data_IF_966736559716
#
_entry.id   IF_966736559716
#
_cell.length_a   1.000
_cell.length_b   1.000
_cell.length_c   1.000
_cell.angle_alpha   90.00
_cell.angle_beta   90.00
_cell.angle_gamma   90.00
#
_symmetry.space_group_name_H-M   'P 1'
#
loop_
_entity.id
_entity.type
_entity.pdbx_description
1 polymer ?
#
# COMPACT_ATOMS: atom_id res chain seq x y z
N UNK A 1 -33.14 10.12 24.74
CA UNK A 1 -33.77 10.13 23.19
C UNK A 1 -32.87 10.00 22.33
N UNK A 2 -32.65 9.05 21.98
CA UNK A 2 -31.22 8.70 20.69
C UNK A 2 -32.20 9.17 19.62
N UNK A 3 -31.61 9.84 18.32
CA UNK A 3 -32.46 9.96 16.89
C UNK A 3 -31.56 9.64 16.35
N UNK A 4 -31.72 8.15 15.35
CA UNK A 4 -30.87 7.53 14.13
C UNK A 4 -31.51 8.00 12.61
N UNK A 5 -30.90 8.29 12.00
CA UNK A 5 -31.24 8.60 10.63
C UNK A 5 -31.14 7.95 10.19
N UNK A 6 -31.90 6.92 9.16
CA UNK A 6 -31.56 5.92 8.04
C UNK A 6 -32.57 6.46 6.74
N UNK A 7 -31.91 6.20 5.71
CA UNK A 7 -32.37 7.09 4.36
C UNK A 7 -33.34 8.13 4.81
N UNK A 8 -33.41 8.89 5.33
CA UNK A 8 -33.71 10.30 5.20
C UNK A 8 -34.58 10.06 6.17
N UNK A 9 -35.27 8.97 7.19
CA UNK A 9 -36.16 9.10 7.77
C UNK A 9 -35.95 9.17 9.65
N UNK A 10 -36.21 10.20 10.40
CA UNK A 10 -35.91 10.12 11.52
C UNK A 10 -36.54 9.55 13.03
N UNK A 11 -36.24 8.17 12.76
CA UNK A 11 -37.20 7.70 14.03
C UNK A 11 -36.67 7.49 15.31
N UNK A 12 -37.76 7.55 16.35
CA UNK A 12 -37.00 7.94 18.09
C UNK A 12 -37.06 6.67 17.94
N UNK A 13 -35.79 6.32 18.83
CA UNK A 13 -35.92 4.76 19.37
C UNK A 13 -36.03 4.74 20.83
N UNK A 14 -36.54 4.13 21.71
CA UNK A 14 -36.90 4.39 23.05
C UNK A 14 -36.70 2.82 23.95
N UNK A 15 -35.50 3.07 24.11
CA UNK A 15 -35.20 1.79 25.23
C UNK A 15 -35.36 1.24 26.18
N UNK A 16 -36.22 0.19 26.72
CA UNK A 16 -36.86 -0.20 27.73
C UNK A 16 -35.73 -0.42 29.21
N UNK A 17 -34.99 -0.40 29.10
CA UNK A 17 -33.84 -0.92 30.17
C UNK A 17 -32.49 -0.34 29.19
N UNK A 18 -30.96 -0.03 30.17
CA UNK A 18 -29.76 0.19 30.11
C UNK A 18 -29.29 -1.36 29.07
N UNK A 19 -29.52 -2.68 29.46
CA UNK A 19 -29.29 -3.29 28.38
C UNK A 19 -29.40 -3.68 27.15
N UNK A 20 -30.69 -3.23 26.86
CA UNK A 20 -30.98 -2.85 25.73
C UNK A 20 -30.22 -1.66 24.55
N UNK A 21 -30.11 -0.88 25.50
CA UNK A 21 -28.62 0.24 25.34
C UNK A 21 -27.57 -0.37 25.10
N UNK A 22 -27.05 -1.30 25.75
CA UNK A 22 -25.77 -1.35 25.78
C UNK A 22 -25.60 -2.66 24.42
N UNK A 23 -26.80 -3.67 24.51
CA UNK A 23 -26.61 -4.26 22.99
C UNK A 23 -26.81 -3.36 21.89
N UNK A 24 -27.42 -2.11 21.89
CA UNK A 24 -27.50 -1.63 20.91
C UNK A 24 -26.75 -0.81 20.17
N UNK A 25 -25.75 -0.56 21.52
CA UNK A 25 -24.05 0.34 21.21
C UNK A 25 -23.16 -0.56 20.79
N UNK A 26 -22.66 -1.88 21.46
CA UNK A 26 -22.14 -2.78 20.70
C UNK A 26 -22.43 -2.98 19.54
N UNK A 27 -24.11 -3.34 18.99
CA UNK A 27 -24.32 -3.65 17.70
C UNK A 27 -24.06 -2.64 16.51
N UNK A 28 -24.94 -1.50 16.95
CA UNK A 28 -25.04 -0.24 15.79
C UNK A 28 -24.11 0.71 15.88
N UNK A 29 -23.60 0.68 17.10
CA UNK A 29 -21.94 1.88 16.92
C UNK A 29 -20.93 1.29 17.47
N UNK A 30 -20.19 0.28 16.44
CA UNK A 30 -18.80 0.26 16.49
C UNK A 30 -18.22 1.79 15.94
N UNK A 31 -17.70 2.49 16.82
CA UNK A 31 -17.11 3.81 16.27
C UNK A 31 -16.30 3.22 15.35
N UNK A 32 -16.30 4.25 14.44
CA UNK A 32 -15.60 4.00 12.97
C UNK A 32 -14.57 4.59 13.35
N UNK A 33 -13.61 3.70 13.80
CA UNK A 33 -12.04 3.62 13.74
C UNK A 33 -11.53 4.27 12.44
N UNK A 34 -10.91 5.58 12.08
CA UNK A 34 -11.20 5.79 11.24
C UNK A 34 -9.31 5.20 10.59
N UNK A 35 -9.75 4.40 9.21
CA UNK A 35 -8.61 4.09 8.91
C UNK A 35 -7.43 4.90 8.25
N UNK A 36 -6.14 5.15 8.53
CA UNK A 36 -5.46 6.40 8.20
C UNK A 36 -4.39 5.48 7.63
N UNK A 37 -3.61 6.12 6.29
CA UNK A 37 -2.36 5.60 5.50
C UNK A 37 -1.61 7.07 5.31
N UNK A 38 -0.08 6.54 5.61
CA UNK A 38 0.95 7.89 5.14
C UNK A 38 2.00 6.63 5.03
N UNK A 39 2.33 7.63 3.45
CA UNK A 39 3.75 6.76 2.64
C UNK A 39 4.72 7.28 3.66
N UNK A 40 6.05 7.17 3.88
CA UNK A 40 7.23 7.82 4.57
C UNK A 40 8.73 7.30 3.47
N UNK A 41 8.40 6.77 2.03
CA UNK A 41 8.98 7.00 0.85
C UNK A 41 8.61 5.65 0.26
N UNK A 42 8.89 6.15 -0.70
CA UNK A 42 8.40 5.60 -2.08
C UNK A 42 9.35 5.71 -3.50
N UNK A 43 9.87 4.81 -4.13
CA UNK A 43 11.02 4.48 -5.14
C UNK A 43 12.13 3.96 -3.97
N UNK A 44 13.53 3.18 -5.09
CA UNK A 44 14.49 2.69 -4.75
C UNK A 44 15.59 3.25 -3.58
N UNK A 45 15.57 4.56 -2.73
CA UNK A 45 15.92 4.92 -1.79
C UNK A 45 15.03 4.41 -0.73
N UNK A 46 13.98 3.74 -0.91
CA UNK A 46 13.46 3.04 0.56
C UNK A 46 11.98 2.89 0.16
N UNK A 47 11.30 1.83 0.47
CA UNK A 47 9.66 1.99 0.34
C UNK A 47 9.48 1.86 1.65
N UNK A 48 8.56 2.33 2.02
CA UNK A 48 7.58 2.19 3.67
C UNK A 48 6.19 2.87 4.05
N UNK A 49 5.41 2.01 3.83
CA UNK A 49 3.84 2.70 4.20
C UNK A 49 3.49 2.05 5.46
N UNK A 50 2.28 2.65 6.02
CA UNK A 50 1.92 2.76 7.41
C UNK A 50 0.32 2.87 7.28
N UNK A 51 -0.73 1.41 7.32
CA UNK A 51 -1.77 1.91 7.39
C UNK A 51 -2.51 1.36 9.01
N UNK A 52 -3.14 2.14 9.54
CA UNK A 52 -3.10 1.99 10.75
C UNK A 52 -4.88 2.86 11.16
N UNK A 53 -5.15 2.17 12.37
CA UNK A 53 -6.21 2.84 12.73
C UNK A 53 -5.70 2.93 13.81
N UNK A 54 -6.44 3.89 15.06
CA UNK A 54 -6.11 3.85 17.11
C UNK A 54 -6.24 2.88 17.57
N UNK A 55 -6.37 1.78 16.95
CA UNK A 55 -5.77 0.30 17.69
C UNK A 55 -4.65 -0.64 17.67
N UNK A 56 -4.28 -0.11 16.23
CA UNK A 56 -3.75 -1.31 15.85
C UNK A 56 -3.17 -0.38 13.99
N UNK A 57 -1.45 -0.95 13.91
CA UNK A 57 -0.86 -0.58 12.79
C UNK A 57 -0.21 -1.72 12.10
N UNK A 58 -0.35 -1.43 10.66
CA UNK A 58 0.21 -2.22 9.82
C UNK A 58 1.59 -1.85 9.00
N UNK A 59 2.17 -2.30 9.05
CA UNK A 59 3.59 -1.38 8.29
C UNK A 59 3.69 -2.47 6.81
N UNK A 60 3.72 -2.12 5.68
CA UNK A 60 4.08 -2.11 4.34
C UNK A 60 5.44 -2.22 3.93
N UNK A 61 6.22 -2.90 3.50
CA UNK A 61 7.82 -2.89 3.55
C UNK A 61 8.32 -2.03 4.61
N UNK A 62 9.64 -2.07 4.86
CA UNK A 62 10.59 -1.53 5.99
C UNK A 62 11.82 -0.85 5.16
N UNK A 63 11.74 -0.43 4.15
CA UNK A 63 13.02 0.12 3.05
C UNK A 63 13.88 1.40 3.19
N UNK A 64 13.30 2.20 4.16
CA UNK A 64 14.10 3.39 4.57
C UNK A 64 14.91 2.93 5.84
N UNK A 65 15.79 3.76 6.44
CA UNK A 65 16.72 3.39 7.59
C UNK A 65 16.20 3.22 8.86
N UNK A 66 15.94 3.26 10.00
CA UNK A 66 15.61 2.84 11.04
C UNK A 66 15.58 4.60 11.68
N UNK A 67 16.52 4.78 11.43
CA UNK A 67 16.50 5.87 11.93
C UNK A 67 15.86 6.94 11.50
N UNK A 68 15.62 7.19 9.93
CA UNK A 68 15.02 7.95 9.24
C UNK A 68 13.36 8.27 9.83
N UNK A 69 12.89 6.22 10.13
CA UNK A 69 11.76 5.60 10.49
C UNK A 69 11.00 6.26 11.26
N UNK A 70 12.16 6.18 12.81
CA UNK A 70 12.03 7.11 13.98
C UNK A 70 11.42 8.71 13.81
N UNK A 71 12.31 9.40 13.11
CA UNK A 71 12.12 10.41 13.31
C UNK A 71 10.90 11.01 12.58
N UNK A 72 10.44 10.12 11.22
CA UNK A 72 9.15 10.45 10.18
C UNK A 72 8.21 10.11 11.65
N UNK A 73 8.03 8.95 12.51
CA UNK A 73 6.80 8.67 12.98
C UNK A 73 6.58 9.88 13.90
N UNK A 74 7.75 10.11 14.55
CA UNK A 74 7.44 10.98 15.92
C UNK A 74 7.12 12.82 14.78
N UNK A 75 7.67 13.03 14.11
CA UNK A 75 7.38 14.16 12.94
C UNK A 75 5.66 14.29 12.95
N UNK A 76 5.28 12.90 13.10
CA UNK A 76 3.67 13.04 12.69
C UNK A 76 2.96 12.37 13.86
N UNK A 77 3.74 12.70 15.06
CA UNK A 77 3.04 12.29 16.16
C UNK A 77 2.98 10.59 16.64
N UNK A 78 3.10 9.99 15.54
CA UNK A 78 3.37 8.35 15.42
C UNK A 78 4.46 7.95 16.38
N UNK A 79 3.99 6.37 16.85
CA UNK A 79 5.28 5.63 17.74
C UNK A 79 5.95 4.67 17.10
N UNK A 80 6.89 4.46 16.72
CA UNK A 80 6.95 2.82 16.21
C UNK A 80 6.44 1.46 17.07
N UNK A 81 6.02 1.93 18.30
CA UNK A 81 5.36 0.90 19.05
C UNK A 81 3.97 0.46 18.60
N UNK A 82 3.56 1.49 17.89
CA UNK A 82 1.90 1.40 16.96
C UNK A 82 2.16 0.28 15.68
N UNK A 83 3.26 0.13 15.34
CA UNK A 83 3.75 -1.24 14.74
C UNK A 83 3.57 -2.36 15.31
N UNK A 84 2.14 -2.61 14.74
CA UNK A 84 1.73 -4.07 15.50
C UNK A 84 2.45 -5.42 14.48
N UNK A 85 2.05 -5.07 13.29
CA UNK A 85 1.84 -6.27 12.01
C UNK A 85 3.20 -5.45 11.27
N UNK A 86 4.29 -6.08 10.55
CA UNK A 86 4.72 -5.84 8.77
C UNK A 86 4.88 -6.54 8.17
N UNK A 87 4.44 -6.37 6.98
CA UNK A 87 4.11 -7.56 5.75
C UNK A 87 4.90 -6.51 4.96
N UNK A 88 5.70 -7.72 3.88
CA UNK A 88 6.92 -7.25 2.63
C UNK A 88 6.18 -7.87 1.64
N UNK A 89 6.43 -7.35 0.50
CA UNK A 89 6.18 -7.33 -0.55
C UNK A 89 7.01 -8.34 -1.54
N UNK A 90 8.58 -8.15 -1.31
CA UNK A 90 9.83 -8.67 -1.67
C UNK A 90 10.67 -8.37 -1.32
N UNK A 91 11.79 -9.31 -1.83
CA UNK A 91 13.33 -9.17 -0.79
C UNK A 91 14.18 -8.11 -1.52
N UNK A 92 14.09 -7.24 -2.17
CA UNK A 92 15.09 -5.79 -2.42
C UNK A 92 15.26 -5.17 -1.83
N UNK A 93 16.27 -4.51 -1.44
CA UNK A 93 17.37 -3.97 -0.09
C UNK A 93 16.16 -2.38 0.08
N UNK A 94 15.85 -1.74 -1.20
CA UNK A 94 14.80 -0.89 -0.75
C UNK A 94 13.31 -0.72 0.00
N UNK A 95 12.97 -2.48 -0.17
CA UNK A 95 12.05 -3.11 0.82
C UNK A 95 12.36 -3.15 1.90
N UNK A 96 13.36 -4.28 2.65
CA UNK A 96 13.24 -4.80 3.50
C UNK A 96 15.07 -4.00 4.60
N UNK A 97 15.27 -2.98 4.02
CA UNK A 97 16.97 -2.91 4.79
C UNK A 97 16.68 -2.48 6.48
N UNK A 98 15.39 -2.18 6.74
CA UNK A 98 15.22 -1.79 7.92
C UNK A 98 14.45 -2.85 9.11
N UNK A 99 14.24 -4.59 7.99
CA UNK A 99 12.59 -5.00 8.43
C UNK A 99 13.44 -5.90 9.71
N UNK A 100 14.73 -6.41 9.90
CA UNK A 100 15.07 -6.91 10.83
C UNK A 100 15.58 -6.05 11.90
N UNK A 101 15.67 -4.84 12.18
CA UNK A 101 16.18 -4.02 12.99
C UNK A 101 14.76 -3.59 13.96
N UNK A 102 13.71 -3.39 13.13
CA UNK A 102 12.35 -3.01 13.31
C UNK A 102 12.06 -4.25 14.12
N UNK A 103 12.10 -5.73 13.70
CA UNK A 103 11.20 -6.84 13.85
C UNK A 103 12.46 -7.09 15.42
N UNK A 104 12.97 -7.26 15.68
CA UNK A 104 13.81 -7.27 16.64
C UNK A 104 13.97 -6.36 17.81
N UNK A 105 13.64 -5.14 17.67
CA UNK A 105 13.79 -4.15 18.20
C UNK A 105 12.24 -4.11 18.93
N UNK A 106 11.56 -3.79 18.40
CA UNK A 106 9.82 -4.33 18.62
C UNK A 106 8.72 -5.26 18.74
N UNK A 107 9.51 -6.67 19.00
CA UNK A 107 9.10 -7.62 18.57
C UNK A 107 7.97 -7.66 17.74
N UNK A 108 8.41 -7.21 16.75
CA UNK A 108 7.18 -7.04 15.61
C UNK A 108 7.00 -8.24 14.95
N UNK A 109 5.73 -9.08 14.19
CA UNK A 109 6.23 -10.01 13.58
C UNK A 109 6.47 -9.72 12.13
N UNK A 110 6.53 -10.62 11.01
CA UNK A 110 6.82 -9.94 9.40
C UNK A 110 6.52 -11.19 9.28
N UNK A 111 5.28 -10.99 8.11
CA UNK A 111 4.47 -11.83 7.13
C UNK A 111 5.05 -11.75 5.96
N UNK A 112 5.28 -12.24 5.63
CA UNK A 112 5.48 -12.79 3.92
C UNK A 112 5.87 -14.28 3.39
N UNK A 113 5.61 -14.53 1.98
CA UNK A 113 5.87 -15.63 1.39
C UNK A 113 6.79 -16.51 1.85
N UNK A 114 7.33 -18.11 2.32
CA UNK A 114 8.18 -18.11 2.31
C UNK A 114 9.46 -18.30 2.02
N UNK A 115 9.50 -18.14 0.47
CA UNK A 115 10.80 -17.81 -0.59
C UNK A 115 11.26 -16.32 -0.47
N UNK A 116 10.62 -15.36 -0.08
CA UNK A 116 10.74 -14.00 0.00
C UNK A 116 11.21 -13.87 1.83
N UNK A 117 10.75 -14.65 2.89
CA UNK A 117 11.83 -14.82 3.89
C UNK A 117 13.20 -15.10 3.45
N UNK A 118 13.02 -16.02 2.67
CA UNK A 118 14.81 -16.94 2.52
C UNK A 118 15.53 -15.91 1.98
N UNK A 119 15.24 -14.84 0.73
CA UNK A 119 15.50 -13.76 -0.34
C UNK A 119 16.05 -12.74 0.80
N UNK A 120 15.11 -12.09 1.93
CA UNK A 120 15.58 -11.15 3.08
C UNK A 120 16.79 -11.90 3.97
N UNK A 121 16.88 -13.07 4.19
CA UNK A 121 17.71 -13.92 4.97
C UNK A 121 19.52 -13.66 4.25
N UNK A 122 19.16 -14.00 3.26
CA UNK A 122 20.37 -13.48 2.11
C UNK A 122 20.68 -12.33 1.73
N UNK A 123 19.52 -11.49 2.29
CA UNK A 123 19.79 -9.90 1.14
C UNK A 123 21.04 -9.86 3.15
N UNK A 124 21.96 -9.35 2.01
CA UNK A 124 23.27 -8.04 2.98
C UNK A 124 23.15 -6.84 3.02
N UNK A 125 22.14 -6.42 2.31
CA UNK A 125 21.53 -4.76 2.91
C UNK A 125 20.55 -5.35 4.27
N UNK A 126 19.95 -6.80 4.60
CA UNK A 126 19.37 -6.74 5.93
C UNK A 126 20.65 -6.81 7.09
N UNK A 127 21.26 -6.08 7.70
CA UNK A 127 22.05 -6.28 9.05
C UNK A 127 22.38 -7.15 10.16
N UNK A 128 20.80 -6.94 10.65
CA UNK A 128 20.12 -7.88 11.40
C UNK A 128 18.65 -8.55 10.73
N UNK A 129 19.01 -9.67 11.11
CA UNK A 129 18.14 -11.15 10.55
C UNK A 129 16.73 -11.00 11.59
N UNK A 130 15.63 -11.51 11.07
CA UNK A 130 14.26 -11.46 11.65
C UNK A 130 14.71 -12.74 12.57
N UNK A 131 14.25 -12.76 14.05
CA UNK A 131 14.49 -13.91 14.70
C UNK A 131 12.99 -15.38 13.49
N UNK A 132 13.35 -16.23 14.27
CA UNK A 132 12.61 -17.07 13.65
C UNK A 132 10.96 -17.04 13.90
N UNK A 133 10.84 -17.06 15.22
CA UNK A 133 9.68 -16.92 15.77
C UNK A 133 8.92 -15.73 15.65
N UNK A 134 9.31 -14.84 15.29
CA UNK A 134 8.89 -13.31 14.44
C UNK A 134 8.59 -13.69 12.96
N UNK A 135 9.09 -14.90 12.50
CA UNK A 135 8.71 -14.95 11.06
C UNK A 135 7.39 -15.82 10.88
N UNK A 136 6.34 -15.32 10.11
CA UNK A 136 5.24 -15.29 10.17
C UNK A 136 5.14 -15.53 8.15
N UNK A 137 4.34 -16.99 7.68
CA UNK A 137 3.97 -17.13 6.60
C UNK A 137 2.73 -16.83 5.89
N UNK A 138 2.56 -16.48 4.84
CA UNK A 138 1.52 -16.01 3.91
C UNK A 138 1.58 -17.03 3.07
N UNK A 139 0.28 -17.24 2.27
CA UNK A 139 0.30 -18.10 0.46
C UNK A 139 -0.26 -16.98 0.03
N UNK A 140 -0.34 -16.67 -1.27
CA UNK A 140 -1.09 -15.95 -2.14
C UNK A 140 -2.33 -16.37 -2.31
N UNK A 141 -3.15 -15.86 -2.42
CA UNK A 141 -4.28 -15.85 -2.70
C UNK A 141 -5.38 -16.65 -1.35
N UNK A 142 -4.85 -16.51 0.10
CA UNK A 142 -5.49 -16.84 0.75
C UNK A 142 -5.70 -15.80 2.14
N UNK A 143 -6.84 -15.66 2.30
CA UNK A 143 -6.74 -14.73 3.16
C UNK A 143 -6.60 -15.10 4.60
N UNK A 144 -5.78 -14.02 5.28
CA UNK A 144 -5.56 -14.02 7.06
C UNK A 144 -5.96 -12.71 7.41
N UNK A 145 -6.24 -13.31 8.90
CA UNK A 145 -6.80 -12.28 9.43
C UNK A 145 -5.00 -11.41 10.33
N UNK A 146 -4.83 -10.45 10.17
CA UNK A 146 -3.44 -9.94 10.49
C UNK A 146 -3.94 -8.65 11.62
N UNK A 147 -3.60 -8.53 12.37
CA UNK A 147 -4.29 -7.33 13.83
C UNK A 147 -6.10 -7.14 13.22
N UNK A 148 -5.82 -5.81 13.38
CA UNK A 148 -7.79 -5.72 12.90
C UNK A 148 -7.96 -5.42 11.15
N UNK A 149 -7.20 -6.54 10.33
CA UNK A 149 -6.76 -6.35 8.98
C UNK A 149 -6.92 -7.94 8.55
N UNK A 150 -7.91 -7.71 7.23
CA UNK A 150 -7.74 -9.02 6.47
C UNK A 150 -6.86 -8.92 5.73
N UNK A 151 -5.99 -9.57 5.40
CA UNK A 151 -4.96 -9.75 4.40
C UNK A 151 -4.60 -10.55 3.29
N UNK A 152 -4.74 -10.10 1.73
CA UNK A 152 -4.70 -11.21 0.82
C UNK A 152 -3.60 -10.80 0.46
N UNK A 153 -2.11 -11.30 0.03
CA UNK A 153 -1.03 -11.47 -0.44
C UNK A 153 -1.80 -12.30 -2.03
N UNK A 154 -0.98 -11.50 -2.81
CA UNK A 154 -1.31 -11.86 -4.62
C UNK A 154 -0.27 -11.65 -5.37
N UNK A 155 -0.67 -12.75 -6.38
CA UNK A 155 1.29 -12.48 -7.39
C UNK A 155 1.41 -11.11 -7.95
N UNK A 156 2.18 -10.76 -8.10
CA UNK A 156 2.81 -9.30 -9.06
C UNK A 156 4.59 -9.96 -9.61
N UNK A 157 4.28 -9.37 -11.23
CA UNK A 157 5.29 -9.60 -12.02
C UNK A 157 6.83 -9.37 -11.50
N UNK A 158 7.34 -9.56 -11.42
CA UNK A 158 8.87 -8.68 -10.95
C UNK A 158 9.92 -9.53 -10.65
N UNK A 159 11.46 -8.96 -11.18
CA UNK A 159 12.65 -10.09 -11.07
C UNK A 159 13.39 -9.70 -9.71
N UNK A 160 12.45 -10.71 -8.54
CA UNK A 160 12.77 -10.88 -7.44
C UNK A 160 12.42 -12.45 -7.23
N UNK A 161 12.95 -13.07 -5.88
CA UNK A 161 13.03 -14.01 -5.78
C UNK A 161 11.43 -15.00 -5.67
N UNK A 162 10.56 -13.82 -5.32
CA UNK A 162 9.23 -13.68 -4.62
C UNK A 162 8.40 -12.75 -4.78
N UNK A 163 7.67 -12.04 -5.12
CA UNK A 163 6.45 -10.86 -5.45
C UNK A 163 5.43 -10.81 -5.05
N UNK A 164 4.73 -10.29 -4.24
CA UNK A 164 3.01 -10.15 -3.83
C UNK A 164 2.87 -8.75 -3.86
N UNK A 165 1.69 -8.05 -4.25
CA UNK A 165 0.84 -7.19 -3.63
C UNK A 165 0.03 -7.55 -2.62
N UNK A 166 -0.53 -6.86 -2.58
CA UNK A 166 -1.69 -7.12 -0.92
C UNK A 166 -2.81 -6.53 -1.25
N UNK A 167 -4.37 -7.04 -1.29
CA UNK A 167 -5.22 -6.13 -0.75
C UNK A 167 -5.49 -6.49 1.20
N UNK A 168 -5.93 -5.50 0.99
CA UNK A 168 -5.74 -5.40 3.26
C UNK A 168 -7.77 -4.61 3.06
N UNK A 169 -8.20 -5.29 3.61
CA UNK A 169 -9.41 -5.21 4.08
C UNK A 169 -9.95 -4.54 5.54
N UNK A 170 -9.93 -3.21 5.51
CA UNK A 170 -10.98 -3.16 7.29
C UNK A 170 -12.21 -2.43 7.18
N UNK A 171 -13.16 -2.89 7.79
CA UNK A 171 -14.68 -2.82 7.97
C UNK A 171 -14.80 -2.21 6.59
N UNK A 172 -15.22 -3.13 5.80
CA UNK A 172 -15.64 -3.11 4.42
C UNK A 172 -14.33 -1.86 3.39
N UNK A 173 -13.55 -1.54 3.54
CA UNK A 173 -12.90 -0.62 2.89
C UNK A 173 -11.57 -1.75 2.48
N UNK A 174 -11.87 -1.34 1.26
CA UNK A 174 -10.04 -2.31 0.54
C UNK A 174 -9.55 -1.40 -0.06
N UNK A 175 -8.22 -1.50 0.35
CA UNK A 175 -6.82 -0.65 0.19
C UNK A 175 -5.78 -2.16 -0.86
N UNK A 176 -5.40 -1.68 -1.57
CA UNK A 176 -4.84 -2.47 -2.68
C UNK A 176 -3.21 -1.45 -2.65
N UNK A 177 -2.19 -2.59 -2.60
CA UNK A 177 -1.03 -1.80 -2.82
C UNK A 177 -0.22 -2.98 -4.22
N UNK A 178 0.38 -2.17 -5.12
CA UNK A 178 0.92 -2.92 -6.56
C UNK A 178 2.18 -1.99 -6.44
N UNK A 179 3.29 -1.96 -5.81
CA UNK A 179 4.55 -1.51 -6.38
C UNK A 179 5.38 -2.91 -7.07
N UNK A 180 6.49 -2.08 -7.48
CA UNK A 180 7.33 -2.92 -8.57
C UNK A 180 6.47 -4.09 -9.20
N UNK A 181 5.92 -3.84 -10.22
CA UNK A 181 5.01 -4.57 -11.09
C UNK A 181 5.40 -4.13 -12.54
N UNK A 182 5.48 -5.37 -13.03
CA UNK A 182 6.64 -5.47 -14.80
C UNK A 182 5.52 -5.33 -15.75
N UNK A 183 3.84 -5.92 -15.51
CA UNK A 183 2.91 -5.93 -16.39
C UNK A 183 2.17 -6.21 -15.40
N UNK A 184 0.74 -5.72 -15.85
CA UNK A 184 -0.81 -6.03 -15.08
C UNK A 184 -1.28 -7.24 -15.35
N UNK A 185 -1.12 -7.93 -14.86
CA UNK A 185 -2.08 -9.40 -14.86
C UNK A 185 -3.56 -9.31 -14.32
N UNK A 186 -4.15 -10.47 -15.43
CA UNK A 186 -5.39 -10.45 -14.56
C UNK A 186 -5.83 -10.45 -13.35
N UNK A 187 -5.07 -10.75 -12.54
CA UNK A 187 -5.44 -10.73 -11.05
C UNK A 187 -5.17 -9.30 -10.12
N UNK A 188 -4.05 -8.42 -11.23
CA UNK A 188 -3.79 -7.69 -10.50
C UNK A 188 -5.14 -6.19 -11.25
N UNK A 189 -5.83 -6.42 -12.69
CA UNK A 189 -7.03 -6.27 -12.42
C UNK A 189 -7.99 -6.03 -11.52
N UNK A 190 -8.23 -7.40 -11.31
CA UNK A 190 -9.37 -7.47 -10.57
C UNK A 190 -8.83 -6.79 -9.26
N UNK A 191 -8.06 -6.84 -8.79
CA UNK A 191 -7.53 -5.98 -7.04
C UNK A 191 -7.99 -4.35 -7.40
N UNK A 192 -7.50 -3.99 -8.77
CA UNK A 192 -7.62 -2.60 -9.25
C UNK A 192 -9.50 -1.86 -9.13
N UNK A 193 -9.82 -3.16 -9.51
CA UNK A 193 -10.65 -3.18 -9.83
C UNK A 193 -11.90 -3.09 -8.35
N UNK A 194 -11.74 -4.14 -7.32
CA UNK A 194 -12.18 -3.83 -6.28
C UNK A 194 -11.96 -2.86 -5.09
N UNK A 195 -10.30 -2.05 -5.59
CA UNK A 195 -9.87 -1.09 -4.93
C UNK A 195 -11.10 0.00 -4.21
N UNK A 196 -11.22 0.70 -3.16
CA UNK A 196 -11.27 1.61 -2.71
C UNK A 196 -10.10 2.77 -2.72
N UNK A 197 -9.44 2.01 -2.21
CA UNK A 197 -7.64 3.46 -1.77
C UNK A 197 -6.54 2.17 -2.53
N UNK A 198 -5.91 2.49 -3.62
CA UNK A 198 -4.99 2.07 -4.60
C UNK A 198 -3.70 2.91 -4.52
N UNK A 199 -2.69 1.75 -4.40
CA UNK A 199 -1.24 2.08 -4.34
C UNK A 199 -1.05 1.46 -5.30
N UNK A 200 -0.10 1.92 -6.52
CA UNK A 200 -0.19 1.53 -7.95
C UNK A 200 1.16 1.99 -8.68
N UNK A 201 2.09 1.35 -8.81
CA UNK A 201 3.35 1.73 -9.45
C UNK A 201 3.43 2.76 -10.80
N UNK A 202 3.72 3.81 -10.89
CA UNK A 202 4.34 4.66 -12.52
C UNK A 202 5.58 4.58 -11.99
N UNK A 203 6.27 3.70 -12.76
CA UNK A 203 8.24 4.00 -12.08
C UNK A 203 8.85 4.79 -12.86
N UNK A 204 8.52 4.94 -14.71
CA UNK A 204 9.04 5.68 -15.98
C UNK A 204 8.46 6.48 -16.41
N UNK A 205 8.53 7.51 -17.29
CA UNK A 205 8.50 7.75 -18.73
C UNK A 205 9.01 7.23 -19.62
N UNK A 206 8.37 6.69 -20.53
CA UNK A 206 8.53 5.80 -21.80
C UNK A 206 10.00 6.87 -22.69
N UNK A 207 9.34 8.11 -22.86
CA UNK A 207 10.60 8.59 -23.69
C UNK A 207 11.61 9.14 -22.53
N UNK A 208 11.93 9.80 -21.17
CA UNK A 208 13.14 9.54 -20.31
C UNK A 208 13.92 8.53 -20.39
N UNK A 209 13.06 7.34 -20.48
CA UNK A 209 14.03 6.34 -20.26
C UNK A 209 14.96 5.46 -21.43
N UNK A 210 13.94 6.13 -22.78
CA UNK A 210 14.43 5.78 -23.81
C UNK A 210 15.64 6.61 -24.58
N UNK A 211 15.85 7.71 -23.99
CA UNK A 211 16.37 8.67 -23.93
C UNK A 211 17.56 8.92 -22.86
N UNK A 212 17.46 8.54 -21.70
CA UNK A 212 17.75 8.52 -20.42
C UNK A 212 19.66 8.14 -20.60
N UNK A 213 20.32 8.36 -19.30
CA UNK A 213 21.69 7.50 -19.63
C UNK A 213 21.96 6.30 -19.42
N UNK A 214 20.83 5.41 -19.08
CA UNK A 214 20.61 3.80 -18.41
C UNK A 214 21.21 3.27 -19.52
N UNK A 215 22.09 2.34 -19.05
CA UNK A 215 22.85 1.76 -20.09
C UNK A 215 21.69 0.53 -21.15
N UNK A 216 21.67 0.04 -22.10
CA UNK A 216 21.01 -0.85 -22.59
C UNK A 216 20.86 -2.03 -22.18
N UNK A 217 21.26 -2.78 -21.74
CA UNK A 217 20.71 -3.72 -20.74
C UNK A 217 19.75 -4.09 -19.52
N UNK A 218 20.06 -2.49 -18.83
CA UNK A 218 18.97 -1.91 -17.73
C UNK A 218 18.01 -1.39 -18.01
N UNK A 219 17.55 -0.71 -19.36
CA UNK A 219 16.78 -0.33 -19.98
C UNK A 219 16.03 -1.04 -20.27
N UNK A 220 16.26 -2.56 -21.32
CA UNK A 220 15.70 -3.82 -21.44
C UNK A 220 15.44 -4.61 -20.30
N UNK A 221 15.51 -4.58 -19.39
CA UNK A 221 15.17 -5.05 -17.98
C UNK A 221 14.08 -4.33 -17.19
N UNK A 222 13.82 -2.73 -17.80
CA UNK A 222 13.16 -2.02 -16.38
C UNK A 222 11.45 -2.23 -17.28
N UNK A 223 11.72 -1.99 -18.84
CA UNK A 223 10.69 -2.03 -19.85
C UNK A 223 10.31 -3.94 -20.02
N UNK A 224 11.10 -4.65 -19.61
CA UNK A 224 10.50 -6.14 -19.50
C UNK A 224 9.47 -6.58 -18.38
N UNK A 225 8.45 -7.67 -18.78
CA UNK A 225 7.05 -8.24 -18.23
C UNK A 225 7.49 -8.59 -16.37
N UNK A 226 8.47 -8.54 -16.26
CA UNK A 226 8.74 -8.71 -14.30
C UNK A 226 10.07 -7.17 -14.36
N UNK A 227 9.76 -6.12 -14.79
CA UNK A 227 11.00 -5.20 -14.70
C UNK A 227 9.60 -3.92 -13.57
N UNK A 228 9.20 -3.19 -14.58
CA UNK A 228 8.56 -1.58 -13.68
C UNK A 228 7.50 -1.20 -15.02
N UNK A 229 6.58 -0.57 -14.05
CA UNK A 229 5.05 -0.39 -14.69
C UNK A 229 5.23 1.00 -15.50
N UNK A 230 5.16 1.45 -16.53
CA UNK A 230 5.20 2.89 -17.50
C UNK A 230 3.81 3.48 -16.55
N UNK A 231 4.42 4.78 -16.96
CA UNK A 231 3.16 6.12 -16.80
C UNK A 231 1.94 5.85 -17.46
N UNK A 232 2.12 5.44 -18.83
CA UNK A 232 1.46 5.36 -19.85
C UNK A 232 0.38 4.20 -19.25
N UNK A 233 0.92 2.68 -18.91
CA UNK A 233 0.94 1.50 -18.51
C UNK A 233 0.09 1.57 -17.13
N UNK A 234 0.33 2.47 -16.65
CA UNK A 234 -0.59 2.68 -15.26
C UNK A 234 -1.80 2.86 -15.18
N UNK A 235 -1.56 4.73 -16.25
CA UNK A 235 -2.51 5.00 -17.02
C UNK A 235 -3.59 4.17 -17.54
N UNK A 236 -3.50 3.33 -18.31
CA UNK A 236 -4.52 2.10 -19.21
C UNK A 236 -5.20 1.10 -18.01
N UNK A 237 -3.75 0.67 -17.29
CA UNK A 237 -4.51 -0.50 -16.52
C UNK A 237 -5.79 0.30 -15.18
N UNK A 238 -5.53 2.03 -15.34
CA UNK A 238 -6.80 2.56 -14.51
C UNK A 238 -8.01 2.57 -14.96
N UNK A 239 -7.77 3.49 -16.55
CA UNK A 239 -8.82 3.25 -17.09
C UNK A 239 -9.89 2.01 -18.05
N UNK A 240 -9.04 1.05 -17.71
CA UNK A 240 -9.48 -0.52 -17.92
C UNK A 240 -10.45 -1.00 -16.46
N UNK A 241 -9.81 -0.78 -15.57
CA UNK A 241 -10.31 -1.29 -14.17
C UNK A 241 -10.52 -0.68 -13.14
N UNK A 242 -10.52 0.30 -13.22
CA UNK A 242 -11.42 1.44 -11.83
C UNK A 242 -12.78 1.31 -11.87
N UNK A 243 -13.40 1.27 -10.77
CA UNK A 243 -14.93 1.07 -10.85
C UNK A 243 -15.18 2.18 -9.90
N UNK A 244 -16.47 2.56 -10.23
CA UNK A 244 -17.18 3.45 -9.22
C UNK A 244 -17.07 3.52 -7.64
N UNK A 245 -16.56 2.70 -7.31
CA UNK A 245 -16.07 2.09 -6.04
C UNK A 245 -14.45 2.39 -5.31
N UNK A 246 -13.79 3.30 -6.14
CA UNK A 246 -12.40 3.99 -6.40
C UNK A 246 -12.48 5.01 -5.85
N UNK A 247 -11.96 5.25 -4.71
CA UNK A 247 -11.94 6.84 -4.15
C UNK A 247 -10.73 7.30 -4.00
N UNK A 248 -9.21 6.96 -4.05
CA UNK A 248 -7.96 7.47 -4.16
C UNK A 248 -7.24 6.60 -4.90
N UNK A 249 -6.44 7.24 -5.49
CA UNK A 249 -4.88 6.01 -6.27
C UNK A 249 -4.03 7.28 -6.15
N UNK A 250 -2.79 6.41 -5.44
CA UNK A 250 -1.20 7.07 -5.33
C UNK A 250 -0.57 6.45 -6.62
N UNK A 251 0.07 7.49 -7.33
CA UNK A 251 1.00 6.84 -8.14
C UNK A 251 2.64 6.64 -6.97
N UNK A 252 2.80 5.31 -7.33
CA UNK A 252 3.97 5.38 -6.29
C UNK A 252 5.49 4.84 -7.11
N UNK A 253 6.63 4.38 -6.36
CA UNK A 253 7.78 3.70 -6.99
C UNK A 253 8.48 4.46 -8.39
N UNK A 254 8.40 5.80 -7.74
CA UNK A 254 8.98 6.76 -9.33
C UNK A 254 10.44 6.65 -9.21
N UNK A 255 10.86 5.93 -10.59
CA UNK A 255 12.20 6.34 -10.78
C UNK A 255 12.86 7.92 -10.52
N UNK A 256 13.96 7.81 -10.63
CA UNK A 256 14.89 8.95 -9.85
C UNK A 256 15.39 9.78 -10.70
N UNK A 257 15.86 9.29 -12.09
CA UNK A 257 16.53 9.19 -13.53
C UNK A 257 15.47 9.55 -15.00
N UNK A 258 14.79 8.65 -14.47
CA UNK A 258 13.67 8.53 -15.79
C UNK A 258 12.19 8.98 -15.40
N UNK A 259 11.77 9.68 -14.76
CA UNK A 259 10.68 10.11 -14.43
C UNK A 259 10.72 11.51 -13.42
N UNK A 260 9.26 11.71 -13.38
CA UNK A 260 9.32 13.29 -12.61
C UNK A 260 7.53 13.15 -12.12
N UNK A 261 7.40 13.59 -11.07
CA UNK A 261 6.33 13.78 -10.34
C UNK A 261 5.05 14.43 -11.20
N UNK A 262 5.71 15.50 -11.61
CA UNK A 262 4.72 16.23 -12.50
C UNK A 262 4.35 15.16 -13.89
N UNK A 263 5.24 14.64 -14.59
CA UNK A 263 5.16 14.48 -15.37
C UNK A 263 4.35 12.76 -15.77
N UNK A 264 4.56 12.09 -14.19
CA UNK A 264 3.65 10.51 -13.85
C UNK A 264 2.36 11.21 -13.96
N UNK A 265 2.16 12.08 -13.02
CA UNK A 265 0.24 12.80 -13.12
C UNK A 265 0.08 13.07 -14.07
N UNK A 266 0.90 14.07 -14.87
CA UNK A 266 0.22 14.64 -16.36
C UNK A 266 -0.39 13.18 -17.32
N UNK A 267 0.82 12.58 -17.61
CA UNK A 267 0.29 10.73 -18.09
C UNK A 267 -0.65 10.30 -17.89
N UNK A 268 -0.68 9.82 -16.53
CA UNK A 268 -1.97 9.19 -16.56
C UNK A 268 -3.48 10.03 -16.30
N UNK A 269 -3.22 11.42 -16.04
CA UNK A 269 -4.72 12.27 -15.82
C UNK A 269 -4.96 12.47 -17.63
N UNK A 270 -3.80 12.55 -18.41
CA UNK A 270 -4.80 12.96 -19.89
C UNK A 270 -4.77 11.16 -20.75
N UNK A 271 -4.20 10.28 -20.56
CA UNK A 271 -5.25 8.89 -20.42
C UNK A 271 -6.11 9.12 -20.20
N UNK A 272 -6.30 9.13 -18.96
CA UNK A 272 -7.90 8.84 -18.08
C UNK A 272 -8.80 9.93 -18.52
N UNK A 273 -8.70 10.93 -18.83
CA UNK A 273 -9.37 12.15 -19.72
C UNK A 273 -10.17 11.75 -20.95
N UNK A 274 -8.90 11.03 -21.87
CA UNK A 274 -8.96 10.86 -22.96
C UNK A 274 -10.19 9.67 -23.01
N UNK A 275 -10.74 8.89 -22.08
CA UNK A 275 -11.27 7.86 -21.80
C UNK A 275 -12.66 8.27 -21.29
N UNK A 276 -12.96 9.58 -20.75
CA UNK A 276 -13.77 10.42 -19.44
C UNK A 276 -13.61 10.57 -18.62
N UNK A 277 -12.32 9.37 -17.99
CA UNK A 277 -12.45 9.78 -16.19
C UNK A 277 -11.96 11.24 -16.11
N UNK A 278 -11.94 11.38 -14.83
CA UNK A 278 -11.47 12.50 -14.49
C UNK A 278 -10.83 12.78 -12.80
N UNK A 279 -9.76 12.66 -12.89
CA UNK A 279 -8.97 13.03 -11.43
C UNK A 279 -9.16 14.13 -10.71
N UNK A 280 -9.87 13.69 -9.32
CA UNK A 280 -10.34 14.99 -8.56
C UNK A 280 -11.65 15.08 -8.83
N UNK A 281 -12.42 14.47 -9.80
CA UNK A 281 -13.66 14.09 -9.72
C UNK A 281 -14.53 12.80 -9.82
N UNK A 282 -14.42 12.16 -10.26
CA UNK A 282 -14.21 10.59 -9.86
C UNK A 282 -13.78 9.42 -8.64
N UNK A 283 -12.41 10.20 -9.04
CA UNK A 283 -11.14 9.64 -7.83
C UNK A 283 -10.48 10.57 -7.85
N UNK A 284 -9.52 10.54 -6.07
CA UNK A 284 -8.15 11.45 -6.09
C UNK A 284 -7.35 10.50 -6.29
N UNK A 285 -6.49 11.76 -6.78
CA UNK A 285 -4.87 10.92 -7.33
C UNK A 285 -3.87 12.08 -6.94
N UNK A 286 -2.91 11.50 -6.71
CA UNK A 286 -1.78 12.13 -5.66
C UNK A 286 -0.49 11.02 -6.35
N UNK A 287 0.65 11.63 -6.25
CA UNK A 287 2.08 10.80 -6.40
C UNK A 287 2.51 10.97 -5.22
N UNK A 288 3.33 10.01 -4.87
CA UNK A 288 3.84 9.42 -3.53
C UNK A 288 5.39 9.42 -3.80
N UNK A 289 5.82 10.37 -2.46
CA UNK A 289 7.46 11.28 -2.18
C UNK A 289 8.09 10.20 -2.15
N UNK A 290 9.32 10.11 -2.96
CA UNK A 290 10.37 9.17 -3.27
C UNK A 290 10.92 8.92 -2.26
N UNK A 291 11.51 10.10 -0.98
CA UNK A 291 12.45 10.43 -0.09
C UNK A 291 12.07 11.12 1.27
N UNK A 292 10.74 11.13 1.18
CA UNK A 292 9.81 12.09 2.29
C UNK A 292 8.79 11.71 2.51
N UNK A 293 7.84 12.07 3.82
CA UNK A 293 6.85 11.21 3.90
C UNK A 293 5.69 12.31 3.22
N UNK A 294 4.39 11.77 3.45
CA UNK A 294 3.53 11.92 2.58
C UNK A 294 2.49 12.68 3.85
N UNK A 295 1.57 13.62 3.63
CA UNK A 295 0.15 14.02 4.29
C UNK A 295 -0.10 12.72 5.35
N UNK A 296 -0.83 12.49 6.19
CA UNK A 296 -1.74 11.15 6.59
C UNK A 296 -2.51 11.50 5.99
N UNK A 297 -3.54 10.51 5.24
CA UNK A 297 -4.68 10.34 4.53
C UNK A 297 -5.35 9.73 5.73
N UNK A 298 -6.97 10.38 5.88
CA UNK A 298 -7.93 9.53 6.49
C UNK A 298 -8.64 8.56 5.52
N UNK A 299 -9.00 7.67 5.47
CA UNK A 299 -9.36 6.70 4.18
C UNK A 299 -10.97 6.26 4.94
N UNK A 300 -11.97 6.78 4.36
CA UNK A 300 -13.47 7.12 4.85
C UNK A 300 -14.41 5.90 4.06
#
# INVERSE_FOLDING_TARGET
MLKVITKGLVLPIVFSNFAELFVFTEYYYKPYMGLKFISFGSGSSGNCYFLYTDSDGLMIDCGIGIRAMKKYFADYGLSLSQIRNVIITHDHADHVKSVGSLSGEYQVPVWTTADIHKGIYRNWCVGKKIAVALQKQVEKEVTLQIGDFKVTPFAVPHDSVDCVGYEIEHQGIVFTIVTDCGSVTEDIRRRINRANYLVIEANYDTEMLLHGNYPAHLKVRIQGDHGHLANDACGMALVENASEGLRHVWLCHLSEENNHPELARKTVESILRSSGIVAGVDFQMDVLKRKTPTGVYELL
#
